data_IF_708271580934
#
_entry.id   IF_708271580934
#
_cell.length_a   1.000
_cell.length_b   1.000
_cell.length_c   1.000
_cell.angle_alpha   90.00
_cell.angle_beta   90.00
_cell.angle_gamma   90.00
#
_symmetry.space_group_name_H-M   'P 1'
#
loop_
_entity.id
_entity.type
_entity.pdbx_description
1 polymer ?
#
# COMPACT_ATOMS: atom_id res chain seq x y z
N UNK A 1 19.09 26.24 -6.89
CA UNK A 1 18.54 24.97 -5.66
C UNK A 1 19.43 23.77 -5.78
N UNK A 2 20.03 23.25 -4.64
CA UNK A 2 20.45 22.10 -5.05
C UNK A 2 20.07 21.02 -4.73
N UNK A 3 20.13 20.02 -5.19
CA UNK A 3 19.77 18.27 -4.85
C UNK A 3 18.09 18.00 -5.50
N UNK A 4 18.23 17.74 -7.06
CA UNK A 4 16.96 16.98 -8.05
C UNK A 4 16.93 15.89 -6.76
N UNK A 5 16.04 15.56 -5.91
CA UNK A 5 15.41 13.73 -5.81
C UNK A 5 15.78 13.12 -6.82
N UNK A 6 17.37 12.32 -6.37
CA UNK A 6 17.04 11.10 -7.86
C UNK A 6 15.92 10.72 -7.59
N UNK A 7 15.19 10.53 -9.00
CA UNK A 7 14.24 10.05 -9.62
C UNK A 7 14.29 8.73 -9.57
N UNK A 8 14.60 7.75 -8.61
CA UNK A 8 15.01 5.92 -8.75
C UNK A 8 13.44 5.65 -9.29
N UNK A 9 13.79 5.14 -10.65
CA UNK A 9 12.80 4.06 -11.20
C UNK A 9 11.93 2.91 -9.92
N UNK A 10 11.24 2.95 -9.94
CA UNK A 10 10.52 1.99 -8.92
C UNK A 10 10.50 0.47 -9.21
N UNK A 11 11.76 0.06 -9.42
CA UNK A 11 12.20 -0.61 -10.59
C UNK A 11 11.61 -2.35 -10.24
N UNK A 12 11.25 -2.66 -8.72
CA UNK A 12 10.83 -3.75 -8.31
C UNK A 12 9.79 -3.76 -8.04
N UNK A 13 9.14 -5.18 -8.23
CA UNK A 13 7.76 -5.62 -7.42
C UNK A 13 7.54 -5.14 -6.08
N UNK A 14 8.61 -5.74 -5.05
CA UNK A 14 9.16 -5.58 -4.06
C UNK A 14 9.16 -3.87 -3.35
N UNK A 15 9.45 -3.65 -4.23
CA UNK A 15 9.34 -1.82 -3.81
C UNK A 15 8.17 -1.51 -4.22
N UNK A 16 7.25 -1.26 -5.05
CA UNK A 16 5.95 -0.96 -5.48
C UNK A 16 5.31 -1.80 -4.02
N UNK A 17 5.32 -2.97 -3.56
CA UNK A 17 4.55 -3.31 -2.12
C UNK A 17 5.10 -2.24 -0.95
N UNK A 18 6.10 -1.78 -0.77
CA UNK A 18 6.99 -1.40 0.31
C UNK A 18 6.24 0.32 0.22
N UNK A 19 6.17 0.73 -0.74
CA UNK A 19 5.61 2.08 -1.42
C UNK A 19 4.05 1.99 -0.75
N UNK A 20 2.93 1.46 -1.27
CA UNK A 20 1.73 1.01 -1.63
C UNK A 20 1.74 0.58 0.33
N UNK A 21 2.61 0.30 1.38
CA UNK A 21 2.12 0.04 2.53
C UNK A 21 2.81 1.55 3.18
N UNK A 22 3.67 1.76 2.81
CA UNK A 22 3.60 3.37 3.40
C UNK A 22 2.80 4.77 2.93
N UNK A 23 2.37 4.72 1.76
CA UNK A 23 1.09 5.09 1.59
C UNK A 23 -0.34 4.73 2.38
N UNK A 24 -0.58 3.54 2.79
CA UNK A 24 -1.08 3.39 3.62
C UNK A 24 -1.35 3.69 4.69
N UNK A 25 0.01 3.45 5.65
CA UNK A 25 -0.11 4.05 6.81
C UNK A 25 -0.15 5.48 6.81
N UNK A 26 0.32 6.52 6.13
CA UNK A 26 -0.03 8.12 5.98
C UNK A 26 -1.17 8.05 6.11
N UNK A 27 -2.12 7.43 5.07
CA UNK A 27 -3.76 7.39 4.91
C UNK A 27 -4.58 7.41 6.54
N UNK A 28 -3.71 6.67 7.23
CA UNK A 28 -4.26 6.05 8.53
C UNK A 28 -4.28 7.59 9.32
N UNK A 29 -3.69 8.44 9.54
CA UNK A 29 -3.45 9.69 10.47
C UNK A 29 -4.83 9.88 11.13
N UNK A 30 -6.37 9.98 9.94
CA UNK A 30 -7.28 10.12 10.89
C UNK A 30 -8.34 9.09 11.08
N UNK A 31 -8.98 9.10 11.67
CA UNK A 31 -9.52 8.02 12.81
C UNK A 31 -10.66 7.10 11.66
N UNK A 32 -11.49 8.17 11.06
CA UNK A 32 -12.50 7.80 9.68
C UNK A 32 -11.89 8.15 8.30
N UNK A 33 -12.48 7.37 7.72
CA UNK A 33 -11.93 7.14 6.08
C UNK A 33 -13.12 7.10 5.63
N UNK A 34 -13.47 7.90 4.81
CA UNK A 34 -14.55 8.04 3.37
C UNK A 34 -14.23 7.00 2.60
N UNK A 35 -15.80 6.83 2.19
CA UNK A 35 -15.37 5.90 0.43
C UNK A 35 -14.54 6.57 -0.38
N UNK A 36 -14.58 7.46 -0.63
CA UNK A 36 -13.39 8.62 -1.61
C UNK A 36 -12.14 8.16 -1.17
N UNK A 37 -11.86 8.34 -0.47
CA UNK A 37 -10.40 7.84 0.39
C UNK A 37 -9.67 6.15 -0.08
N UNK A 38 -10.83 5.54 0.49
CA UNK A 38 -10.65 3.95 -0.19
C UNK A 38 -10.61 3.77 -1.43
N UNK A 39 -11.54 4.86 -2.28
CA UNK A 39 -11.38 4.23 -3.65
C UNK A 39 -9.87 4.63 -4.40
N UNK A 40 -9.78 6.04 -3.98
CA UNK A 40 -8.35 6.48 -4.26
C UNK A 40 -6.92 5.73 -3.76
N UNK A 41 -7.09 5.29 -2.34
CA UNK A 41 -5.90 4.51 -2.03
C UNK A 41 -5.96 3.42 -3.09
N UNK A 42 -7.27 2.44 -3.23
CA UNK A 42 -7.27 1.45 -4.17
C UNK A 42 -6.48 1.97 -5.90
N UNK A 43 -7.17 2.52 -6.63
CA UNK A 43 -6.34 3.24 -7.64
C UNK A 43 -4.90 3.53 -7.71
N UNK A 44 -4.46 3.73 -5.92
CA UNK A 44 -2.80 3.87 -6.41
C UNK A 44 -2.38 2.90 -6.30
N UNK A 45 -2.90 1.88 -5.25
CA UNK A 45 -2.45 0.28 -5.72
C UNK A 45 -2.57 -0.04 -7.02
N UNK A 46 -3.47 -0.12 -7.90
CA UNK A 46 -3.43 -0.05 -9.37
C UNK A 46 -2.45 0.42 -10.05
N UNK A 47 -2.30 1.46 -10.00
CA UNK A 47 -1.16 2.50 -10.53
C UNK A 47 0.45 2.37 -10.32
N UNK A 48 0.49 1.49 -9.16
CA UNK A 48 1.59 1.07 -8.65
C UNK A 48 1.81 -0.84 -9.31
N UNK A 49 1.03 -1.44 -10.12
CA UNK A 49 1.04 -2.28 -10.93
C UNK A 49 0.75 -3.47 -9.98
N UNK A 50 -0.07 -3.53 -8.80
CA UNK A 50 -0.46 -4.76 -7.18
C UNK A 50 -1.58 -4.60 -8.14
N UNK A 51 -1.96 -6.27 -8.03
CA UNK A 51 -3.46 -7.08 -8.02
C UNK A 51 -4.34 -6.58 -7.56
N UNK A 52 -5.49 -6.53 -7.57
CA UNK A 52 -7.14 -6.25 -7.17
C UNK A 52 -6.69 -6.97 -5.97
N UNK A 53 -6.79 -8.05 -6.27
CA UNK A 53 -6.76 -9.32 -5.13
C UNK A 53 -5.78 -8.90 -3.83
N UNK A 54 -5.26 -8.59 -4.15
CA UNK A 54 -4.01 -7.99 -3.07
C UNK A 54 -4.27 -6.90 -2.43
N UNK A 55 -4.97 -5.97 -3.42
CA UNK A 55 -4.52 -4.33 -2.83
C UNK A 55 -6.27 -4.89 -1.73
N UNK A 56 -6.84 -5.49 -2.29
CA UNK A 56 -8.53 -6.12 -1.45
C UNK A 56 -8.10 -6.24 -0.56
N UNK A 57 -7.12 -7.44 0.21
CA UNK A 57 -6.53 -8.19 1.23
C UNK A 57 -5.92 -7.30 2.33
N UNK A 58 -5.19 -6.10 1.54
CA UNK A 58 -4.83 -5.00 2.56
C UNK A 58 -5.54 -4.20 3.29
N UNK A 59 -7.04 -3.65 2.02
CA UNK A 59 -7.75 -2.68 2.65
C UNK A 59 -8.71 -3.51 3.76
N UNK A 60 -9.17 -4.76 3.72
CA UNK A 60 -9.46 -5.63 4.60
C UNK A 60 -9.38 -5.38 5.36
N UNK A 61 -8.04 -6.37 5.78
CA UNK A 61 -6.53 -6.38 7.18
C UNK A 61 -6.84 -5.46 8.00
N UNK A 62 -6.35 -3.94 7.16
CA UNK A 62 -6.98 -2.62 8.05
C UNK A 62 -7.50 -2.11 8.88
N UNK A 63 -8.55 -2.75 8.59
CA UNK A 63 -9.89 -2.94 9.23
C UNK A 63 -9.59 -3.49 10.65
N UNK A 64 -9.02 -4.73 10.60
CA UNK A 64 -8.87 -5.56 12.04
C UNK A 64 -7.93 -5.18 12.84
N UNK A 65 -6.97 -4.12 12.66
CA UNK A 65 -6.00 -3.82 13.13
C UNK A 65 -6.12 -2.61 13.92
N UNK A 66 -5.46 -2.81 15.05
CA UNK A 66 -5.43 -1.23 16.22
C UNK A 66 -4.47 -0.06 15.25
N UNK A 67 -5.16 0.86 15.35
CA UNK A 67 -4.94 2.05 14.23
C UNK A 67 -4.91 1.38 12.82
N UNK A 68 -5.13 0.77 12.08
CA UNK A 68 -5.35 0.34 10.70
C UNK A 68 -3.88 -0.25 10.65
N UNK A 69 -3.30 -0.16 11.73
CA UNK A 69 -1.29 -0.38 11.11
C UNK A 69 -1.39 -1.80 10.97
N UNK A 70 -1.15 -2.19 9.72
CA UNK A 70 -0.97 -3.42 9.05
C UNK A 70 0.88 -3.97 9.63
N UNK A 71 1.23 -4.75 10.34
CA UNK A 71 2.57 -5.41 10.09
C UNK A 71 3.01 -5.54 9.05
N UNK A 72 4.57 -5.16 8.70
CA UNK A 72 5.12 -5.61 7.62
C UNK A 72 5.10 -7.08 7.13
N UNK A 73 5.53 -8.19 7.90
CA UNK A 73 5.03 -9.47 7.79
C UNK A 73 3.72 -9.97 7.42
N UNK A 74 2.20 -9.55 7.53
CA UNK A 74 1.26 -9.34 6.86
C UNK A 74 1.57 -9.27 5.53
N UNK A 75 2.09 -8.03 4.86
CA UNK A 75 2.18 -7.38 3.68
C UNK A 75 2.83 -8.87 2.58
N UNK A 76 4.11 -8.75 3.28
CA UNK A 76 5.28 -10.08 2.99
C UNK A 76 4.00 -11.32 2.20
N UNK A 77 3.54 -11.83 3.35
CA UNK A 77 3.01 -12.65 3.29
C UNK A 77 1.64 -12.42 2.22
N UNK A 78 0.12 -11.54 2.24
CA UNK A 78 -0.19 -11.22 0.82
C UNK A 78 0.43 -11.30 -0.20
N UNK A 79 1.41 -10.73 -0.78
CA UNK A 79 2.46 -10.66 -1.99
C UNK A 79 3.17 -11.88 -2.19
N UNK A 80 3.36 -12.90 -1.22
CA UNK A 80 3.94 -13.51 -1.74
C UNK A 80 3.74 -14.50 -2.82
N UNK A 81 1.94 -14.64 -2.23
CA UNK A 81 1.06 -15.34 -2.84
C UNK A 81 0.91 -15.05 -4.55
N UNK A 82 1.80 -14.20 -5.30
CA UNK A 82 1.82 -13.74 -6.65
C UNK A 82 3.02 -13.83 -7.28
N UNK A 83 3.92 -14.85 -6.45
CA UNK A 83 5.22 -15.23 -7.16
C UNK A 83 5.59 -16.64 -7.22
N UNK A 84 4.26 -17.39 -7.18
CA UNK A 84 4.51 -18.97 -7.47
C UNK A 84 3.62 -19.31 -8.61
#
# INVERSE_FOLDING_TARGET
MKHPIAYKNVESYSERIIQFHRLVLLMNLENERTKKELVKLYNFGLTMGLSHESINRVLYLMDGFPNKCVPPEVLIDIFKVQYN
#
